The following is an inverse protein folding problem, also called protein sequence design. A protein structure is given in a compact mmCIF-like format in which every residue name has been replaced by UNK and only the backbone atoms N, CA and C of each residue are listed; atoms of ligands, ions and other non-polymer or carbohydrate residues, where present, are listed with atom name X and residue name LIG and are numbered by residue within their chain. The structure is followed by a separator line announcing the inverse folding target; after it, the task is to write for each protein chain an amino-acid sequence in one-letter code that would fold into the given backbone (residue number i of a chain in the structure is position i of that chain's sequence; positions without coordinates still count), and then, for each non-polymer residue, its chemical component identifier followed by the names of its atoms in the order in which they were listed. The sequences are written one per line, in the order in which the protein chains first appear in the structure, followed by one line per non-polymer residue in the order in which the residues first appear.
data_IF_063939333115
#
_entry.id   IF_063939333115
#
_cell.length_a   1.000
_cell.length_b   1.000
_cell.length_c   1.000
_cell.angle_alpha   90.00
_cell.angle_beta   90.00
_cell.angle_gamma   90.00
#
_symmetry.space_group_name_H-M   'P 1'
#
loop_
_entity.id
_entity.type
_entity.pdbx_description
1 polymer ?
#
# COMPACT_ATOMS: atom_id res chain seq x y z
N UNK A 1 4.46 6.90 3.35
CA UNK A 1 4.66 6.67 1.85
C UNK A 1 3.33 5.60 1.89
N UNK A 2 2.20 5.71 0.55
CA UNK A 2 1.25 4.81 0.48
C UNK A 2 0.65 3.80 1.47
N UNK A 3 -0.03 5.03 2.93
CA UNK A 3 0.15 3.80 3.71
C UNK A 3 -1.43 4.78 4.69
N UNK A 4 -2.38 4.44 5.20
CA UNK A 4 -2.94 5.31 6.41
C UNK A 4 -3.40 4.56 7.46
N UNK A 5 -3.13 5.39 8.45
CA UNK A 5 -2.67 5.23 9.98
C UNK A 5 -4.23 5.24 10.59
N UNK A 6 -5.23 5.73 9.91
CA UNK A 6 -6.69 5.80 10.60
C UNK A 6 -7.31 4.02 9.98
N UNK A 7 -8.78 4.30 10.55
CA UNK A 7 -9.58 2.92 11.13
C UNK A 7 -9.63 2.52 9.43
N UNK A 8 -9.85 1.34 9.43
CA UNK A 8 -10.06 0.36 7.50
C UNK A 8 -11.47 0.59 7.93
N UNK A 9 -12.46 1.36 7.38
CA UNK A 9 -13.81 0.90 6.94
C UNK A 9 -14.23 -0.01 7.03
N UNK A 10 -15.64 -0.64 7.31
CA UNK A 10 -15.67 -1.77 7.87
C UNK A 10 -15.72 -2.46 6.31
N UNK A 11 -16.48 -2.24 5.45
CA UNK A 11 -16.47 -2.53 4.23
C UNK A 11 -15.30 -3.32 3.41
N UNK A 12 -14.70 -2.52 3.10
CA UNK A 12 -13.17 -2.76 2.63
C UNK A 12 -12.90 -3.78 3.77
N UNK A 13 -12.57 -3.46 5.06
CA UNK A 13 -11.90 -4.19 5.78
C UNK A 13 -12.06 -6.19 5.73
N UNK A 14 -14.00 -6.31 5.63
CA UNK A 14 -14.45 -7.52 5.24
C UNK A 14 -14.19 -7.98 3.80
N UNK A 15 -14.25 -7.00 3.14
CA UNK A 15 -13.36 -7.51 1.52
C UNK A 15 -11.88 -7.74 1.79
N UNK A 16 -10.78 -7.18 2.44
CA UNK A 16 -9.76 -7.38 2.45
C UNK A 16 -9.57 -9.16 3.31
N UNK A 17 -10.29 -8.98 4.60
CA UNK A 17 -10.21 -10.29 5.22
C UNK A 17 -11.16 -11.51 4.33
N UNK A 18 -11.69 -11.09 3.77
CA UNK A 18 -12.15 -12.61 2.64
C UNK A 18 -11.17 -12.74 1.90
N UNK A 19 -10.56 -11.98 1.33
CA UNK A 19 -9.32 -12.18 0.52
C UNK A 19 -8.21 -13.12 1.01
N UNK A 20 -7.92 -12.48 2.42
CA UNK A 20 -6.93 -13.59 3.25
C UNK A 20 -7.43 -14.86 3.71
N UNK A 21 -8.58 -14.73 4.27
CA UNK A 21 -8.77 -16.11 4.36
C UNK A 21 -9.15 -17.59 3.14
N UNK A 22 -9.45 -16.93 1.99
CA UNK A 22 -9.27 -17.47 0.97
C UNK A 22 -7.46 -17.98 0.70
N UNK A 23 -6.88 -17.51 0.74
CA UNK A 23 -5.57 -17.44 0.55
C UNK A 23 -5.08 -18.58 1.81
N UNK A 24 -5.40 -18.53 3.12
CA UNK A 24 -4.91 -19.23 4.03
C UNK A 24 -5.37 -20.48 3.91
N UNK A 25 -7.18 -21.02 3.31
CA UNK A 25 -7.44 -22.02 3.24
C UNK A 25 -7.18 -22.88 1.79
N UNK A 26 -6.59 -22.25 0.91
CA UNK A 26 -5.47 -22.70 -0.23
C UNK A 26 -4.37 -23.18 0.03
N UNK A 27 -3.72 -22.51 1.24
CA UNK A 27 -2.43 -22.11 1.16
C UNK A 27 -1.69 -21.93 -0.22
N UNK A 28 -2.34 -21.13 -0.74
CA UNK A 28 -1.70 -20.38 -1.95
C UNK A 28 -2.33 -19.24 -2.58
N UNK A 29 -1.51 -18.66 -3.55
CA UNK A 29 -2.44 -17.45 -3.91
C UNK A 29 -2.73 -18.22 -5.90
N UNK A 30 -3.88 -18.43 -6.15
CA UNK A 30 -4.11 -19.44 -7.73
C UNK A 30 -4.88 -18.07 -8.13
N UNK A 31 -4.81 -18.44 -9.79
CA UNK A 31 -4.86 -17.42 -10.97
C UNK A 31 -5.96 -16.66 -10.55
N UNK A 32 -7.46 -16.93 -10.08
CA UNK A 32 -8.26 -15.88 -9.62
C UNK A 32 -7.81 -15.12 -9.07
N UNK A 33 -7.43 -15.25 -7.84
CA UNK A 33 -7.08 -14.44 -6.67
C UNK A 33 -6.25 -13.38 -7.27
N UNK A 34 -5.15 -14.07 -7.81
CA UNK A 34 -4.09 -13.22 -8.81
C UNK A 34 -4.42 -11.82 -9.38
N UNK A 35 -5.61 -12.35 -10.13
CA UNK A 35 -6.66 -11.61 -11.19
C UNK A 35 -7.11 -10.76 -10.50
N UNK A 36 -7.52 -10.67 -8.60
CA UNK A 36 -8.10 -9.53 -7.96
C UNK A 36 -6.71 -8.90 -7.02
N UNK A 37 -6.12 -9.21 -6.81
CA UNK A 37 -5.15 -8.95 -5.98
C UNK A 37 -3.93 -8.13 -6.40
N UNK A 38 -3.28 -8.50 -7.59
CA UNK A 38 -1.97 -8.11 -8.15
C UNK A 38 -2.83 -6.37 -8.69
N UNK A 39 -3.89 -6.09 -9.41
CA UNK A 39 -4.21 -4.78 -9.85
C UNK A 39 -4.46 -4.00 -8.78
N UNK A 40 -4.38 -4.24 -7.23
CA UNK A 40 -5.03 -3.24 -6.81
C UNK A 40 -3.89 -2.69 -5.69
N UNK A 41 -2.39 -3.33 -6.40
CA UNK A 41 -1.11 -2.53 -5.96
C UNK A 41 -0.96 -1.53 -7.62
N UNK A 42 -1.14 -1.32 -8.53
CA UNK A 42 -0.77 -0.71 -9.19
C UNK A 42 -1.83 0.23 -9.70
N UNK A 43 -1.39 1.59 -10.59
CA UNK A 43 -2.05 2.39 -11.02
C UNK A 43 -3.13 1.91 -12.30
N UNK A 44 -4.18 2.54 -12.75
CA UNK A 44 -5.09 2.46 -13.53
C UNK A 44 -4.45 2.29 -15.08
N UNK A 45 -3.98 1.19 -15.67
CA UNK A 45 -3.83 1.05 -17.32
C UNK A 45 -2.49 0.54 -17.02
N UNK A 46 -1.97 0.10 -15.75
CA UNK A 46 -0.48 -0.36 -15.78
C UNK A 46 -0.40 -1.51 -16.92
N UNK A 47 0.67 -1.45 -17.74
CA UNK A 47 0.81 -2.46 -18.72
C UNK A 47 0.46 -4.52 -18.10
N UNK A 48 -0.06 -4.93 -18.34
CA UNK A 48 -0.17 -6.21 -17.80
C UNK A 48 1.12 -7.43 -18.17
N UNK A 49 1.86 -6.25 -19.15
CA UNK A 49 2.55 -7.28 -19.62
C UNK A 49 4.17 -7.07 -19.49
N UNK A 50 4.03 -5.47 -18.65
CA UNK A 50 5.43 -4.98 -18.29
C UNK A 50 6.55 -5.98 -16.87
N UNK A 51 7.40 -5.89 -17.00
CA UNK A 51 8.27 -6.49 -16.13
C UNK A 51 7.78 -6.39 -14.49
N UNK A 52 7.60 -5.42 -14.04
CA UNK A 52 6.97 -4.77 -13.20
C UNK A 52 5.70 -5.78 -12.69
N UNK A 53 4.82 -5.93 -13.00
CA UNK A 53 3.58 -6.39 -13.28
C UNK A 53 3.45 -7.98 -13.12
N UNK A 54 4.35 -8.12 -14.45
CA UNK A 54 4.50 -9.63 -14.08
C UNK A 54 5.50 -10.36 -12.86
N UNK A 55 6.59 -9.79 -12.70
CA UNK A 55 7.41 -10.02 -11.89
C UNK A 55 6.64 -10.06 -10.02
N UNK A 56 5.84 -9.12 -10.17
CA UNK A 56 4.98 -8.92 -8.54
C UNK A 56 3.66 -9.94 -9.21
N UNK A 57 3.10 -10.48 -9.80
CA UNK A 57 2.59 -11.71 -10.01
C UNK A 57 3.15 -13.24 -10.08
N UNK A 58 4.46 -13.09 -10.13
CA UNK A 58 5.25 -14.34 -10.32
C UNK A 58 5.58 -14.75 -8.86
N UNK A 59 6.04 -13.35 -8.14
CA UNK A 59 6.05 -13.30 -7.19
C UNK A 59 5.42 -13.74 -5.94
N UNK A 60 4.10 -13.12 -5.98
CA UNK A 60 3.16 -13.90 -5.18
C UNK A 60 2.45 -14.96 -5.43
N UNK A 61 2.42 -15.54 -6.81
CA UNK A 61 2.16 -17.27 -6.95
C UNK A 61 3.11 -17.39 -6.49
N UNK A 62 4.22 -18.15 -6.36
CA UNK A 62 5.77 -18.12 -5.88
C UNK A 62 5.79 -18.50 -4.31
N UNK A 63 4.89 -17.86 -3.58
CA UNK A 63 5.10 -17.52 -2.06
C UNK A 63 4.67 -19.31 -1.56
N UNK A 64 5.36 -19.46 -1.08
CA UNK A 64 5.08 -21.09 0.11
C UNK A 64 4.06 -20.88 1.00
N UNK A 65 3.56 -22.27 1.13
CA UNK A 65 2.34 -22.20 2.06
C UNK A 65 2.48 -21.46 3.38
N UNK A 66 3.73 -21.72 3.95
CA UNK A 66 3.92 -21.76 5.41
C UNK A 66 4.02 -19.88 5.38
N UNK A 67 5.00 -19.22 4.72
CA UNK A 67 4.79 -18.10 4.06
C UNK A 67 3.62 -17.19 3.90
N UNK A 68 2.57 -17.79 3.40
CA UNK A 68 1.17 -17.04 3.27
C UNK A 68 0.65 -17.28 4.59
N UNK A 69 0.47 -18.47 5.43
CA UNK A 69 0.17 -18.68 6.72
C UNK A 69 0.31 -18.35 8.07
N UNK A 70 1.89 -18.16 7.99
CA UNK A 70 2.54 -17.58 9.06
C UNK A 70 2.77 -16.34 9.09
N UNK A 71 3.11 -15.58 8.01
CA UNK A 71 3.11 -14.15 7.76
C UNK A 71 2.25 -13.23 6.85
N UNK A 72 2.51 -13.57 5.42
CA UNK A 72 1.49 -12.75 4.86
C UNK A 72 -0.10 -12.50 4.91
N UNK A 73 -0.69 -13.80 5.22
CA UNK A 73 -2.38 -13.19 6.05
C UNK A 73 -2.13 -13.10 7.44
N UNK A 74 -1.38 -13.20 8.28
CA UNK A 74 -1.88 -12.44 10.18
C UNK A 74 -1.08 -11.26 9.83
N UNK A 75 -0.01 -10.68 9.04
CA UNK A 75 0.06 -9.80 8.69
C UNK A 75 -0.96 -8.44 8.31
N UNK A 76 -1.59 -9.31 7.11
CA UNK A 76 -2.61 -8.48 6.75
C UNK A 76 -3.56 -8.28 7.63
N UNK A 77 -4.01 -9.26 8.61
CA UNK A 77 -5.26 -8.87 9.39
C UNK A 77 -4.84 -8.08 10.04
N UNK A 78 -3.28 -7.86 10.46
CA UNK A 78 -2.84 -6.84 11.83
C UNK A 78 -3.06 -5.61 10.57
N UNK A 79 -2.39 -5.21 9.31
CA UNK A 79 -2.88 -4.13 9.02
C UNK A 79 -4.37 -3.67 8.72
N UNK A 80 -5.06 -4.34 8.67
CA UNK A 80 -6.49 -3.48 8.35
C UNK A 80 -7.60 -4.16 9.52
N UNK A 81 -6.99 -4.70 10.62
CA UNK A 81 -7.69 -4.57 11.65
C UNK A 81 -7.13 -3.64 13.26
N UNK A 82 -6.21 -3.34 12.88
CA UNK A 82 -5.49 -2.36 13.98
C UNK A 82 -6.14 -0.91 14.27
N UNK A 83 -6.27 -0.28 15.52
CA UNK A 83 -6.79 0.81 16.08
C UNK A 83 -6.50 1.90 14.94
N UNK A 84 -7.07 2.72 15.31
CA UNK A 84 -7.05 4.07 15.12
C UNK A 84 -5.64 4.70 15.38
N UNK A 85 -4.95 5.97 14.98
CA UNK A 85 -3.38 5.71 15.34
C UNK A 85 -3.43 7.79 14.69
N UNK A 86 -4.84 8.07 14.11
CA UNK A 86 -4.77 9.62 13.42
C UNK A 86 -4.33 10.20 14.63
N UNK A 87 -5.22 10.15 15.50
CA UNK A 87 -5.02 11.33 16.84
C UNK A 87 -3.40 11.19 17.62
N UNK A 88 -3.13 10.43 17.05
CA UNK A 88 -0.99 10.32 17.53
C UNK A 88 -0.02 10.72 16.71
N UNK A 89 -0.88 11.64 15.55
CA UNK A 89 -0.07 12.28 14.46
C UNK A 89 0.67 13.22 14.39
N UNK A 90 0.21 14.13 15.53
CA UNK A 90 0.52 15.37 15.92
C UNK A 90 1.87 15.03 16.89
N UNK A 91 1.87 13.77 17.07
CA UNK A 91 3.34 13.54 17.92
C UNK A 91 4.58 13.62 17.02
N UNK A 92 4.52 13.92 16.05
CA UNK A 92 5.67 13.51 15.08
C UNK A 92 6.16 14.99 14.81
N UNK A 93 7.72 15.13 14.33
CA UNK A 93 8.12 16.16 13.59
C UNK A 93 7.79 16.67 12.65
N UNK A 94 6.86 17.31 12.48
CA UNK A 94 6.68 18.65 11.49
C UNK A 94 7.36 18.47 9.89
N UNK A 95 8.34 18.77 10.42
CA UNK A 95 10.01 19.82 9.86
C UNK A 95 10.89 18.76 9.04
N UNK A 96 10.78 17.45 10.11
CA UNK A 96 11.30 16.03 9.14
C UNK A 96 10.33 14.96 8.92
N UNK A 97 9.37 15.49 8.52
CA UNK A 97 8.35 14.11 8.34
C UNK A 97 7.30 14.91 6.81
N UNK A 98 7.35 13.56 5.66
CA UNK A 98 6.91 14.08 4.40
C UNK A 98 5.68 12.88 4.62
N UNK A 99 4.81 13.25 3.89
CA UNK A 99 3.70 12.40 3.37
C UNK A 99 3.65 12.27 2.11
N UNK A 100 3.86 11.14 1.15
CA UNK A 100 4.07 10.63 -0.13
C UNK A 100 3.01 9.50 -0.49
N UNK A 101 2.01 9.94 -1.91
CA UNK A 101 0.97 8.64 -1.73
C UNK A 101 1.04 8.90 -3.81
N UNK A 102 0.95 7.76 -4.12
CA UNK A 102 0.67 7.47 -5.79
C UNK A 102 -0.48 8.14 -6.23
N UNK A 103 -0.77 9.37 -7.33
CA UNK A 103 -1.66 10.08 -6.97
C UNK A 103 -2.92 9.45 -7.80
N UNK A 104 -2.98 7.66 -8.06
CA UNK A 104 -4.01 7.01 -8.75
C UNK A 104 -3.87 5.57 -7.52
N UNK A 105 -3.64 5.84 -6.87
CA UNK A 105 -3.93 4.76 -5.20
C UNK A 105 -4.98 5.02 -4.98
N UNK A 106 -5.43 3.29 -5.39
CA UNK A 106 -7.21 3.18 -5.01
C UNK A 106 -7.08 2.76 -3.39
N UNK A 107 -6.59 1.44 -2.65
CA UNK A 107 -6.38 0.91 -1.75
C UNK A 107 -6.25 1.84 -0.64
N UNK A 108 -5.13 3.48 -0.86
CA UNK A 108 -5.40 4.02 -0.17
C UNK A 108 -5.47 5.55 -0.63
N UNK A 109 -6.24 5.89 -0.76
CA UNK A 109 -7.09 7.13 -1.97
C UNK A 109 -5.60 8.43 -1.60
N UNK A 110 -5.63 9.57 -2.39
CA UNK A 110 -4.73 10.47 -1.96
C UNK A 110 -5.64 11.10 -0.66
N UNK A 111 -6.69 11.45 -0.56
CA UNK A 111 -7.32 11.86 0.63
C UNK A 111 -6.84 11.54 1.76
N UNK A 112 -6.77 10.00 1.50
CA UNK A 112 -6.32 9.74 3.10
C UNK A 112 -4.68 10.08 3.62
N UNK A 113 -3.88 10.00 2.13
CA UNK A 113 -2.68 10.52 2.88
C UNK A 113 -2.69 12.39 3.28
N UNK A 114 -3.72 13.02 2.41
CA UNK A 114 -3.77 14.29 2.45
C UNK A 114 -4.38 14.94 4.08
N UNK A 115 -5.08 13.81 4.70
CA UNK A 115 -5.54 14.17 5.98
C UNK A 115 -4.53 13.53 6.83
N UNK A 116 -3.92 13.06 7.09
CA UNK A 116 -2.78 12.57 7.68
C UNK A 116 -1.58 13.68 7.41
N UNK A 117 -1.26 13.95 6.07
CA UNK A 117 -0.40 15.21 6.26
C UNK A 117 -0.79 16.36 7.11
N UNK A 118 -1.95 17.38 7.13
CA UNK A 118 -2.50 17.74 7.66
C UNK A 118 -2.36 17.92 9.10
N UNK A 119 -2.98 16.85 9.58
CA UNK A 119 -2.74 16.41 10.94
C UNK A 119 -1.45 16.37 11.32
N UNK A 120 -0.48 15.72 10.94
CA UNK A 120 0.90 16.44 11.12
C UNK A 120 1.82 17.61 10.94
N UNK A 121 1.06 18.63 10.15
CA UNK A 121 1.36 19.77 9.26
C UNK A 121 2.40 19.86 8.81
N UNK A 122 2.45 18.68 7.81
CA UNK A 122 3.72 18.50 7.03
C UNK A 122 3.46 18.29 5.66
N UNK A 123 4.40 18.67 4.47
CA UNK A 123 4.47 18.64 3.43
C UNK A 123 3.42 16.90 2.57
N UNK A 124 2.70 17.39 2.16
CA UNK A 124 1.72 16.23 1.31
C UNK A 124 2.39 16.28 -0.03
N UNK A 125 2.95 15.33 -0.57
CA UNK A 125 3.21 15.17 -2.04
C UNK A 125 2.76 13.76 -2.92
N UNK A 126 2.02 14.22 -4.01
CA UNK A 126 1.83 13.26 -5.12
C UNK A 126 2.51 12.92 -5.83
N UNK A 127 2.86 11.34 -6.52
CA UNK A 127 3.73 10.92 -6.99
C UNK A 127 2.72 10.43 -8.14
N UNK A 128 3.50 11.44 -9.75
CA UNK A 128 2.65 11.55 -10.46
C UNK A 128 2.52 10.32 -11.20
N UNK A 129 1.24 9.62 -11.54
CA UNK A 129 1.11 8.39 -12.48
C UNK A 129 1.98 6.93 -11.77
N UNK A 130 0.77 6.91 -10.60
CA UNK A 130 1.64 5.99 -9.87
C UNK A 130 0.65 5.61 -8.56
N UNK A 131 0.12 3.78 -8.34
CA UNK A 131 -0.74 4.05 -7.12
C UNK A 131 -0.24 3.55 -6.02
N UNK A 132 -0.40 1.79 -5.58
CA UNK A 132 0.29 1.84 -4.74
C UNK A 132 1.02 1.38 -4.05
N UNK A 133 2.03 0.96 -4.73
CA UNK A 133 3.64 0.48 -4.81
C UNK A 133 3.97 1.85 -5.69
N UNK A 134 4.00 3.08 -5.45
CA UNK A 134 4.07 3.76 -5.70
C UNK A 134 6.19 4.26 -6.13
N UNK A 135 6.81 3.84 -4.85
CA UNK A 135 8.12 3.74 -5.03
C UNK A 135 9.10 2.77 -6.52
N UNK A 136 8.04 2.10 -6.72
CA UNK A 136 8.18 1.08 -8.08
C UNK A 136 7.61 1.33 -9.30
N UNK A 137 6.52 2.45 -9.19
CA UNK A 137 5.68 2.98 -10.25
C UNK A 137 6.14 4.09 -10.86
N UNK A 138 7.19 4.94 -10.07
CA UNK A 138 7.64 6.11 -10.67
C UNK A 138 8.62 6.22 -9.35
N UNK A 139 9.94 5.31 -9.59
CA UNK A 139 11.13 5.80 -8.73
C UNK A 139 11.77 6.47 -8.80
N UNK A 140 11.73 6.77 -9.87
CA UNK A 140 12.90 8.28 -10.09
C UNK A 140 12.03 9.64 -9.33
N UNK A 141 11.03 9.94 -8.80
CA UNK A 141 10.22 10.74 -8.77
C UNK A 141 10.50 10.77 -7.32
N UNK A 142 10.24 9.32 -6.56
CA UNK A 142 10.17 9.06 -5.28
C UNK A 142 11.85 9.42 -4.48
N UNK A 143 12.84 8.99 -5.64
CA UNK A 143 13.91 9.28 -5.42
C UNK A 143 14.54 10.54 -5.00
N UNK A 144 14.51 11.56 -5.97
CA UNK A 144 14.51 12.72 -5.58
C UNK A 144 13.99 13.40 -4.79
N UNK A 145 12.75 13.10 -4.90
CA UNK A 145 12.06 13.72 -2.96
C UNK A 145 12.13 13.07 -1.89
N UNK A 146 12.72 11.79 -2.08
CA UNK A 146 13.62 11.98 -0.47
C UNK A 146 14.87 12.16 -0.58
N UNK A 147 15.68 11.99 -1.81
CA UNK A 147 16.97 12.87 -1.59
C UNK A 147 17.02 14.37 -1.44
N UNK A 148 15.95 15.36 -1.56
CA UNK A 148 15.68 16.56 -1.77
C UNK A 148 15.44 16.03 0.49
N UNK A 149 14.43 15.80 0.88
CA UNK A 149 14.72 15.58 2.61
C UNK A 149 15.30 15.25 2.86
N UNK A 150 16.22 14.71 2.91
CA UNK A 150 17.76 14.32 3.40
C UNK A 150 18.92 15.24 3.33
N UNK A 151 18.64 16.05 2.31
CA UNK A 151 19.59 17.14 2.52
C UNK A 151 19.62 18.85 3.22
N UNK A 152 18.08 18.98 3.47
CA UNK A 152 17.27 19.89 4.36
C UNK A 152 17.85 18.93 5.95
#
# INVERSE_FOLDING_TARGET
MDTYVGVEPEPTRQYYFSLFDKIEASGSVPEPLLDIIVPIFFRPGIDPQSALYQQFRAALAALPTDRLRDSIVPLGRIIFGRDDILPRLHELDAKRTVVMCGDQDKPRPPSESMEMAELIGCPHILIPEAGHISNLENPEFVNRTLLGLLRN
#
